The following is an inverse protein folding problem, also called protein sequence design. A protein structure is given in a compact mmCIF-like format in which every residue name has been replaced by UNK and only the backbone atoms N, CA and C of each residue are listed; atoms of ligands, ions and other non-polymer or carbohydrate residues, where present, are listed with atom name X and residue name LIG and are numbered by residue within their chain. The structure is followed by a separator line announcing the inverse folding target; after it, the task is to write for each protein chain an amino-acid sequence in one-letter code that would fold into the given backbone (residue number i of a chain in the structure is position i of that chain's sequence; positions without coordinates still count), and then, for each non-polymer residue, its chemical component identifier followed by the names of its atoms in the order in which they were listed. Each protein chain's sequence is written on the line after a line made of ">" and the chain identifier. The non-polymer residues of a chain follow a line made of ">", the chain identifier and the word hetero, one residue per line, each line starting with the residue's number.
data_IF_647853299693
#
_entry.id   IF_647853299693
#
_cell.length_a   1.000
_cell.length_b   1.000
_cell.length_c   1.000
_cell.angle_alpha   90.00
_cell.angle_beta   90.00
_cell.angle_gamma   90.00
#
_symmetry.space_group_name_H-M   'P 1'
#
loop_
_entity.id
_entity.type
_entity.pdbx_description
1 polymer ?
#
# COMPACT_ATOMS: atom_id res chain seq x y z
N UNK A 1 9.83 7.14 8.08
CA UNK A 1 10.22 5.73 8.70
C UNK A 1 9.09 4.68 7.80
N UNK A 2 8.48 4.48 6.62
CA UNK A 2 7.45 4.27 6.27
C UNK A 2 7.13 3.29 5.87
N UNK A 3 8.18 2.60 5.22
CA UNK A 3 8.61 1.22 5.48
C UNK A 3 9.60 0.58 4.88
N UNK A 4 9.90 0.41 6.36
CA UNK A 4 11.36 -0.15 6.58
C UNK A 4 11.72 -1.01 5.68
N UNK A 5 11.71 -1.19 4.71
CA UNK A 5 12.18 -1.74 3.25
C UNK A 5 13.03 -0.20 2.74
N UNK A 6 12.47 0.81 2.84
CA UNK A 6 13.40 2.23 2.31
C UNK A 6 14.54 2.13 2.83
N UNK A 7 15.02 1.48 4.25
CA UNK A 7 16.13 0.94 4.65
C UNK A 7 16.91 -0.35 3.69
N UNK A 8 16.49 -0.64 3.32
CA UNK A 8 16.96 -1.55 1.96
C UNK A 8 17.68 -0.47 0.70
N UNK A 9 17.37 0.35 0.91
CA UNK A 9 17.61 0.97 -0.64
C UNK A 9 16.70 0.77 -1.48
N UNK A 10 15.19 0.48 -1.41
CA UNK A 10 14.73 0.19 -2.87
C UNK A 10 13.81 1.07 -3.51
N UNK A 11 14.56 2.43 -2.89
CA UNK A 11 13.27 3.59 -3.23
C UNK A 11 14.31 5.28 -3.23
N UNK A 12 14.07 5.47 -4.29
CA UNK A 12 14.58 6.57 -4.54
C UNK A 12 14.52 8.21 -4.06
N UNK A 13 13.12 8.18 -3.19
CA UNK A 13 12.45 9.45 -2.18
C UNK A 13 12.85 9.08 -0.81
N UNK A 14 13.17 10.06 -0.29
CA UNK A 14 12.94 10.40 1.31
C UNK A 14 11.45 10.49 1.95
N UNK A 15 11.16 9.68 2.83
CA UNK A 15 9.94 9.33 3.44
C UNK A 15 9.04 10.24 3.50
N UNK A 16 9.85 11.32 4.31
CA UNK A 16 9.07 12.88 4.64
C UNK A 16 8.15 13.09 3.39
N UNK A 17 8.52 12.93 1.83
CA UNK A 17 7.14 13.40 1.06
C UNK A 17 6.05 12.66 1.23
N UNK A 18 6.15 11.64 2.49
CA UNK A 18 4.71 11.01 2.02
C UNK A 18 3.50 11.84 3.36
N UNK A 19 3.98 12.79 4.27
CA UNK A 19 3.01 13.88 4.72
C UNK A 19 3.31 15.14 3.93
N UNK A 20 3.83 15.61 3.43
CA UNK A 20 3.70 16.25 2.14
C UNK A 20 2.81 16.02 1.33
N UNK A 21 2.54 14.94 0.81
CA UNK A 21 1.30 14.45 0.07
C UNK A 21 0.53 14.37 0.65
N UNK A 22 0.02 13.96 1.70
CA UNK A 22 -0.63 14.27 2.11
C UNK A 22 -1.46 15.44 2.01
N UNK A 23 -1.10 16.66 2.68
CA UNK A 23 -1.29 17.99 2.52
C UNK A 23 -1.55 18.83 0.95
N UNK A 24 -0.92 18.06 0.02
CA UNK A 24 -1.50 18.10 -1.05
C UNK A 24 -2.31 17.25 -1.74
N UNK A 25 -3.29 16.31 -1.09
CA UNK A 25 -4.16 15.59 -1.43
C UNK A 25 -5.54 16.25 -1.03
N UNK A 26 -5.24 17.38 0.66
CA UNK A 26 -5.66 18.11 1.21
C UNK A 26 -6.42 19.67 0.79
N UNK A 27 -5.17 20.03 0.39
CA UNK A 27 -5.39 21.21 -0.40
C UNK A 27 -5.49 21.24 -1.97
N UNK A 28 -6.35 20.20 -2.23
CA UNK A 28 -6.39 20.18 -3.34
C UNK A 28 -5.26 19.87 -4.86
N UNK A 29 -4.36 20.54 -4.22
CA UNK A 29 -3.03 20.35 -5.41
C UNK A 29 -2.48 19.35 -5.79
N UNK A 30 -2.78 17.42 -5.63
CA UNK A 30 -2.40 16.61 -6.16
C UNK A 30 -3.26 16.38 -7.29
N UNK A 31 -2.82 15.61 -8.39
CA UNK A 31 -3.06 15.31 -9.67
C UNK A 31 -4.75 14.45 -9.22
N UNK A 32 -4.47 13.47 -8.27
CA UNK A 32 -6.49 12.81 -8.03
C UNK A 32 -6.79 13.53 -7.71
N UNK A 33 -6.47 14.87 -6.86
CA UNK A 33 -7.39 15.96 -6.39
C UNK A 33 -8.16 16.90 -7.34
N UNK A 34 -7.49 16.89 -8.01
CA UNK A 34 -7.37 17.60 -9.40
C UNK A 34 -8.69 17.08 -10.25
N UNK A 35 -8.47 16.04 -10.86
CA UNK A 35 -9.42 14.77 -11.06
C UNK A 35 -10.40 14.56 -10.66
N UNK A 36 -10.33 14.16 -9.38
CA UNK A 36 -11.36 14.06 -8.80
C UNK A 36 -12.48 15.10 -9.06
N UNK A 37 -12.27 16.54 -8.47
CA UNK A 37 -13.13 17.89 -8.97
C UNK A 37 -13.66 17.80 -10.50
N UNK A 38 -12.38 17.57 -11.28
CA UNK A 38 -13.34 17.30 -12.99
C UNK A 38 -13.83 16.63 -13.21
N UNK A 39 -14.31 15.49 -12.46
CA UNK A 39 -15.43 14.11 -12.51
C UNK A 39 -16.06 14.52 -11.96
N UNK A 40 -16.59 15.53 -10.63
CA UNK A 40 -16.97 15.66 -9.19
C UNK A 40 -17.19 14.37 -8.81
N UNK A 41 -15.99 13.40 -8.91
CA UNK A 41 -16.19 12.40 -7.85
C UNK A 41 -15.59 13.24 -6.53
N UNK A 42 -16.09 12.26 -5.25
CA UNK A 42 -15.24 11.95 -4.12
C UNK A 42 -14.14 11.62 -3.89
N UNK A 43 -13.33 12.78 -2.71
CA UNK A 43 -11.68 11.79 -2.65
C UNK A 43 -12.02 12.00 -1.03
N UNK A 44 -12.19 10.06 -1.05
CA UNK A 44 -11.88 9.77 0.48
C UNK A 44 -10.57 9.79 1.00
N UNK A 45 -9.32 10.19 1.44
CA UNK A 45 -8.18 9.87 1.85
C UNK A 45 -8.41 9.25 3.25
N UNK A 46 -7.53 8.32 3.39
CA UNK A 46 -7.47 7.33 4.52
C UNK A 46 -6.02 7.16 4.85
N UNK A 47 -5.51 7.71 5.97
CA UNK A 47 -4.08 7.12 6.68
C UNK A 47 -4.09 6.04 7.81
N UNK A 48 -3.75 5.17 7.04
CA UNK A 48 -3.56 3.72 7.79
C UNK A 48 -2.26 3.52 8.06
N UNK A 49 -1.10 4.37 8.79
CA UNK A 49 -0.20 4.11 8.79
C UNK A 49 0.94 5.06 8.64
N UNK A 50 0.95 5.98 8.63
CA UNK A 50 1.78 7.35 8.37
C UNK A 50 2.95 6.99 9.66
N UNK A 51 4.20 7.40 9.51
CA UNK A 51 5.41 7.39 10.65
C UNK A 51 5.18 8.35 11.13
N UNK A 52 4.71 9.46 11.05
CA UNK A 52 4.75 11.10 11.72
C UNK A 52 3.69 11.12 11.71
N UNK A 53 3.04 11.17 12.97
CA UNK A 53 1.40 11.48 13.23
C UNK A 53 1.20 12.77 13.08
N UNK A 54 0.28 12.67 11.78
CA UNK A 54 0.08 13.81 10.72
C UNK A 54 -1.58 14.05 11.67
N UNK A 55 -2.43 15.24 12.12
CA UNK A 55 -3.89 15.26 12.52
C UNK A 55 -3.98 16.08 11.14
N UNK A 56 -4.93 15.60 9.88
CA UNK A 56 -5.01 16.88 8.84
C UNK A 56 -6.37 16.65 9.05
N UNK A 57 -7.41 18.09 8.39
CA UNK A 57 -8.81 17.63 8.45
C UNK A 57 -8.89 17.46 6.59
N UNK A 58 -10.12 16.70 6.55
CA UNK A 58 -10.04 15.97 5.66
C UNK A 58 -9.39 14.87 5.09
N UNK A 59 -8.43 14.02 5.97
CA UNK A 59 -8.01 12.90 5.66
C UNK A 59 -8.52 12.03 7.56
N UNK A 60 -9.15 10.88 7.00
CA UNK A 60 -9.16 9.52 7.81
C UNK A 60 -8.17 8.87 8.54
N UNK A 61 -7.78 9.51 9.59
CA UNK A 61 -6.56 8.91 10.38
C UNK A 61 -6.52 7.39 11.13
N UNK A 62 -6.48 6.50 10.52
CA UNK A 62 -6.70 4.59 11.27
C UNK A 62 -5.45 4.47 12.20
N UNK A 63 -4.42 4.80 11.14
CA UNK A 63 -2.92 4.53 12.09
C UNK A 63 -2.95 3.38 12.99
N UNK A 64 -2.65 1.91 11.98
CA UNK A 64 -2.65 0.91 12.28
C UNK A 64 -0.90 0.65 12.89
N UNK A 65 -0.50 1.10 12.66
CA UNK A 65 1.36 0.93 12.97
C UNK A 65 1.92 2.82 12.56
N UNK A 66 3.06 2.53 12.28
CA UNK A 66 3.98 3.63 11.83
C UNK A 66 4.24 2.74 10.82
N UNK A 67 3.53 2.82 9.91
CA UNK A 67 4.23 2.11 8.74
C UNK A 67 4.39 0.26 8.58
N UNK A 68 4.82 -0.48 8.14
CA UNK A 68 4.80 -1.91 7.45
C UNK A 68 6.58 -2.28 8.55
N UNK A 69 6.54 -3.32 9.14
CA UNK A 69 7.56 -3.85 9.40
C UNK A 69 8.77 -4.29 7.59
N UNK A 70 9.75 -4.72 7.56
CA UNK A 70 10.50 -4.61 6.81
C UNK A 70 10.45 -6.29 6.41
N UNK A 71 9.78 -6.71 5.23
CA UNK A 71 9.46 -8.01 4.91
C UNK A 71 10.48 -8.99 5.04
N UNK A 72 12.17 -8.19 4.69
CA UNK A 72 13.06 -9.19 4.35
C UNK A 72 13.75 -9.67 5.53
N UNK A 73 13.16 -9.06 6.84
CA UNK A 73 13.69 -9.68 7.98
C UNK A 73 12.44 -10.26 9.15
N UNK A 74 11.57 -10.27 8.52
CA UNK A 74 10.00 -10.86 9.30
C UNK A 74 8.93 -10.80 8.35
N UNK A 75 7.39 -10.78 9.33
CA UNK A 75 6.14 -10.35 8.12
C UNK A 75 6.07 -8.49 8.11
N UNK A 76 5.88 -8.09 7.94
CA UNK A 76 5.26 -7.14 7.38
C UNK A 76 4.41 -6.59 8.17
N UNK A 77 3.21 -7.52 8.67
CA UNK A 77 2.51 -6.80 9.71
C UNK A 77 1.56 -8.22 10.52
N UNK A 78 1.18 -8.02 11.48
CA UNK A 78 0.64 -8.80 12.54
C UNK A 78 -0.89 -9.36 12.03
N UNK A 79 -1.38 -10.34 12.28
CA UNK A 79 -2.86 -11.02 11.54
C UNK A 79 -3.70 -9.60 12.23
N UNK A 80 -3.72 -9.03 13.28
CA UNK A 80 -4.27 -8.14 14.08
C UNK A 80 -4.10 -6.92 13.08
N UNK A 81 -3.40 -6.30 12.02
CA UNK A 81 -2.84 -5.42 11.38
C UNK A 81 -3.63 -5.39 10.22
N UNK A 82 -2.99 -6.43 10.01
CA UNK A 82 -3.88 -6.81 8.18
C UNK A 82 -5.11 -6.74 8.08
N UNK A 83 -5.62 -7.82 9.34
CA UNK A 83 -7.25 -7.46 9.09
C UNK A 83 -7.94 -5.83 9.66
N UNK A 84 -7.25 -5.11 10.28
CA UNK A 84 -7.64 -3.57 10.46
C UNK A 84 -7.69 -3.23 9.25
N UNK A 85 -6.09 -3.55 8.52
CA UNK A 85 -6.21 -2.99 6.89
C UNK A 85 -7.47 -3.46 6.00
N UNK A 86 -7.52 -4.83 5.88
CA UNK A 86 -8.49 -5.23 5.52
C UNK A 86 -10.08 -4.48 5.64
N UNK A 87 -10.67 -4.36 7.03
CA UNK A 87 -11.95 -3.72 7.40
C UNK A 87 -11.58 -2.14 6.96
N UNK A 88 -10.30 -1.42 6.92
CA UNK A 88 -10.29 -0.01 6.63
C UNK A 88 -10.70 -0.03 5.21
N UNK A 89 -10.34 -0.95 4.70
CA UNK A 89 -10.74 -0.68 2.67
C UNK A 89 -12.21 -1.26 2.71
N UNK A 90 -13.13 -2.07 3.17
CA UNK A 90 -14.03 -2.46 3.42
C UNK A 90 -14.74 -0.93 3.81
N UNK A 91 -14.35 -0.49 4.74
CA UNK A 91 -15.27 0.68 5.44
C UNK A 91 -15.60 1.78 4.68
N UNK A 92 -14.31 2.30 3.61
CA UNK A 92 -14.20 2.97 2.44
C UNK A 92 -15.41 2.76 1.75
N UNK A 93 -15.53 1.50 1.17
CA UNK A 93 -16.62 1.34 0.29
C UNK A 93 -18.02 1.34 0.80
N UNK A 94 -17.64 0.83 2.32
CA UNK A 94 -19.70 1.74 2.82
C UNK A 94 -19.70 2.42 3.09
N UNK A 95 -19.07 3.22 3.35
CA UNK A 95 -19.13 4.56 3.19
C UNK A 95 -19.24 5.64 1.85
N UNK A 96 -19.15 5.19 0.96
CA UNK A 96 -19.18 5.63 -0.62
C UNK A 96 -20.76 5.15 -0.60
N UNK A 97 -20.77 3.85 -0.29
CA UNK A 97 -22.31 3.49 -0.59
C UNK A 97 -23.52 4.07 0.04
N UNK A 98 -23.25 4.54 1.64
CA UNK A 98 -23.96 4.99 1.92
C UNK A 98 -24.11 6.87 1.31
N UNK A 99 -23.42 7.20 0.79
CA UNK A 99 -23.93 8.51 -0.29
C UNK A 99 -24.50 8.15 -1.54
N UNK A 100 -24.46 7.08 -2.10
CA UNK A 100 -25.21 6.76 -3.06
C UNK A 100 -23.92 6.41 -4.15
N UNK A 101 -22.66 6.35 -4.09
CA UNK A 101 -21.68 5.83 -4.75
C UNK A 101 -21.75 4.70 -5.47
N UNK A 102 -22.04 5.22 -6.73
CA UNK A 102 -21.74 3.17 -8.04
C UNK A 102 -20.73 3.55 -8.21
N UNK A 103 -19.42 3.78 -8.49
CA UNK A 103 -18.14 3.57 -9.09
C UNK A 103 -17.37 3.89 -7.64
N UNK A 104 -16.37 2.93 -7.38
CA UNK A 104 -15.20 3.28 -6.73
C UNK A 104 -14.11 2.83 -7.48
N UNK A 105 -13.39 3.49 -7.28
CA UNK A 105 -11.91 3.68 -7.88
C UNK A 105 -10.79 3.25 -6.09
N UNK A 106 -10.14 2.48 -7.10
CA UNK A 106 -8.75 2.43 -5.64
C UNK A 106 -7.47 3.23 -6.25
N UNK A 107 -7.11 4.12 -5.09
CA UNK A 107 -5.78 4.11 -5.11
C UNK A 107 -5.12 3.92 -3.67
N UNK A 108 -3.48 4.14 -3.76
CA UNK A 108 -2.61 4.15 -3.04
C UNK A 108 -1.54 4.90 -3.36
N UNK A 109 -1.11 5.13 -2.04
CA UNK A 109 0.11 6.13 -2.07
C UNK A 109 1.33 5.70 -0.99
N UNK A 110 2.30 4.76 -1.27
CA UNK A 110 3.30 4.74 -0.37
C UNK A 110 4.75 4.63 -1.36
N UNK A 111 6.04 5.36 -0.35
CA UNK A 111 6.78 4.95 -0.53
C UNK A 111 7.14 3.71 0.02
N UNK A 112 8.24 2.88 -1.14
CA UNK A 112 8.27 1.78 -1.23
C UNK A 112 7.52 0.51 -1.55
N UNK A 113 6.43 1.30 -1.64
CA UNK A 113 5.19 0.30 -1.92
C UNK A 113 5.47 -0.66 -3.11
N UNK A 114 5.86 -0.14 -4.25
CA UNK A 114 6.07 -1.02 -5.67
C UNK A 114 7.10 -2.26 -5.38
N UNK A 115 7.53 -2.36 -4.29
CA UNK A 115 8.52 -3.95 -3.74
C UNK A 115 7.82 -4.27 -3.41
N UNK A 116 6.62 -4.05 -2.31
CA UNK A 116 6.08 -4.87 -1.69
C UNK A 116 5.24 -5.20 -2.73
N UNK A 117 4.26 -4.78 -3.71
CA UNK A 117 3.38 -4.96 -4.77
C UNK A 117 4.09 -6.38 -5.46
N UNK A 118 5.30 -6.08 -6.08
CA UNK A 118 5.86 -6.77 -6.61
C UNK A 118 6.07 -8.08 -5.88
N UNK A 119 6.24 -7.80 -4.73
CA UNK A 119 6.97 -9.42 -3.88
C UNK A 119 5.44 -10.00 -3.91
N UNK A 120 4.38 -9.19 -3.19
CA UNK A 120 3.22 -10.04 -3.25
C UNK A 120 2.56 -10.98 -4.32
N UNK A 121 2.93 -10.03 -5.45
CA UNK A 121 2.54 -10.51 -6.97
C UNK A 121 3.79 -11.81 -6.93
N UNK A 122 5.01 -11.50 -6.87
CA UNK A 122 5.37 -12.79 -6.99
C UNK A 122 5.08 -13.92 -5.93
N UNK A 123 4.87 -14.23 -5.27
CA UNK A 123 4.02 -15.12 -4.19
C UNK A 123 2.66 -15.23 -4.55
N UNK A 124 2.11 -14.44 -4.85
CA UNK A 124 0.69 -15.06 -5.73
C UNK A 124 0.70 -15.89 -7.21
N UNK A 125 1.52 -15.18 -7.65
CA UNK A 125 1.68 -15.27 -9.56
C UNK A 125 2.43 -16.59 -9.45
N UNK A 126 3.06 -17.12 -8.56
CA UNK A 126 4.33 -18.04 -8.83
C UNK A 126 5.04 -17.58 -9.91
N UNK A 127 5.26 -16.18 -9.90
CA UNK A 127 6.41 -15.47 -10.89
C UNK A 127 7.93 -15.37 -10.63
N UNK A 128 8.56 -15.56 -11.01
CA UNK A 128 10.45 -15.04 -10.97
C UNK A 128 9.86 -13.26 -10.70
N UNK A 129 10.86 -12.77 -9.46
CA UNK A 129 10.66 -11.21 -9.21
C UNK A 129 11.66 -10.76 -10.60
N UNK A 130 12.38 -11.42 -11.15
CA UNK A 130 12.71 -10.35 -12.63
C UNK A 130 11.98 -9.95 -13.65
N UNK A 131 11.01 -10.73 -13.74
CA UNK A 131 9.86 -10.42 -14.48
C UNK A 131 8.96 -9.37 -13.64
N UNK A 132 8.65 -9.23 -12.78
CA UNK A 132 7.68 -7.83 -12.31
C UNK A 132 8.52 -7.36 -11.04
N UNK A 133 9.53 -7.01 -11.38
CA UNK A 133 10.30 -5.83 -10.44
C UNK A 133 10.79 -4.75 -11.44
N UNK A 134 10.44 -3.36 -11.27
CA UNK A 134 10.44 -2.22 -11.81
C UNK A 134 11.28 -1.08 -11.60
N UNK A 135 11.44 0.18 -12.56
CA UNK A 135 12.30 0.76 -11.58
C UNK A 135 11.18 1.69 -10.53
N UNK A 136 10.21 1.44 -10.38
CA UNK A 136 9.31 2.37 -9.45
C UNK A 136 9.38 3.95 -9.23
N UNK A 137 10.12 4.25 -8.75
CA UNK A 137 10.20 6.11 -8.48
C UNK A 137 11.68 6.46 -9.21
N UNK A 138 12.37 5.73 -10.33
CA UNK A 138 13.23 6.30 -10.95
C UNK A 138 14.73 5.33 -10.93
N UNK A 139 14.48 4.12 -10.57
CA UNK A 139 15.93 3.52 -9.75
C UNK A 139 16.38 3.54 -11.42
N UNK A 140 17.79 2.83 -11.26
CA UNK A 140 18.94 2.66 -12.12
C UNK A 140 18.96 0.96 -11.83
N UNK A 141 19.81 0.29 -12.93
CA UNK A 141 20.00 -1.08 -13.42
C UNK A 141 20.31 -1.62 -11.85
N UNK A 142 21.29 -0.99 -11.09
CA UNK A 142 21.90 -1.78 -9.93
C UNK A 142 20.77 -1.86 -9.02
N UNK A 143 20.05 -0.48 -8.79
CA UNK A 143 18.81 -0.40 -8.10
C UNK A 143 17.45 -1.20 -8.29
N UNK A 144 17.18 -1.71 -9.40
CA UNK A 144 17.02 -2.52 -9.94
C UNK A 144 16.87 -4.60 -9.40
N UNK A 145 18.51 -4.39 -9.93
CA UNK A 145 19.11 -5.50 -9.51
C UNK A 145 18.78 -5.43 -7.99
N UNK A 146 19.22 -4.78 -7.12
CA UNK A 146 19.40 -4.78 -5.68
C UNK A 146 17.65 -4.96 -5.28
N UNK A 147 16.92 -4.48 -5.97
CA UNK A 147 14.90 -4.48 -5.44
C UNK A 147 14.64 -5.73 -5.73
N UNK A 148 15.48 -6.47 -6.67
CA UNK A 148 15.16 -7.91 -7.28
C UNK A 148 15.67 -8.78 -6.33
N UNK A 149 16.60 -8.87 -5.51
CA UNK A 149 17.17 -9.85 -4.69
C UNK A 149 16.63 -9.62 -3.21
N UNK A 150 16.42 -8.44 -2.90
CA UNK A 150 15.44 -8.38 -1.41
C UNK A 150 14.04 -8.95 -1.69
N UNK A 151 13.43 -8.75 -2.77
CA UNK A 151 12.31 -9.72 -2.75
C UNK A 151 12.69 -11.15 -2.62
N UNK A 152 13.65 -11.71 -3.55
CA UNK A 152 14.13 -12.95 -3.98
C UNK A 152 14.47 -13.43 -1.97
N UNK A 153 15.18 -12.48 -1.66
CA UNK A 153 15.43 -12.91 -0.40
C UNK A 153 13.83 -13.48 0.70
N UNK A 154 13.12 -12.18 0.25
CA UNK A 154 11.83 -12.55 1.66
C UNK A 154 10.89 -13.46 0.64
N UNK A 155 10.75 -13.48 -0.26
CA UNK A 155 10.08 -14.37 -0.87
C UNK A 155 10.43 -16.17 -0.66
N UNK A 156 12.11 -16.18 -0.01
CA UNK A 156 12.24 -17.36 0.37
C UNK A 156 11.97 -17.09 2.09
N UNK A 157 12.61 -16.34 2.58
CA UNK A 157 12.04 -16.28 4.12
C UNK A 157 10.62 -16.77 4.25
N UNK A 158 9.41 -16.19 3.55
CA UNK A 158 8.11 -16.45 3.89
C UNK A 158 7.82 -17.48 2.88
N UNK A 159 8.46 -18.64 2.36
CA UNK A 159 8.10 -19.97 1.72
C UNK A 159 7.21 -20.26 2.18
N UNK A 160 6.96 -21.05 3.72
CA UNK A 160 6.36 -21.44 4.21
C UNK A 160 4.69 -21.05 3.92
N UNK A 161 4.66 -20.29 3.97
CA UNK A 161 3.59 -19.16 3.41
C UNK A 161 2.76 -19.20 2.14
N UNK A 162 3.66 -19.54 1.45
CA UNK A 162 3.34 -19.51 0.21
C UNK A 162 1.83 -20.32 -0.30
N UNK A 163 1.21 -20.28 -1.39
CA UNK A 163 -0.14 -20.85 -1.42
C UNK A 163 -1.24 -19.69 -0.62
N UNK A 164 -1.13 -19.63 0.48
CA UNK A 164 -2.41 -18.87 1.29
C UNK A 164 -2.37 -17.27 0.90
N UNK A 165 -2.68 -16.55 -0.20
CA UNK A 165 -2.93 -14.98 -0.57
C UNK A 165 -3.00 -14.11 0.72
N UNK A 166 -3.68 -14.40 1.45
CA UNK A 166 -4.02 -13.62 2.69
C UNK A 166 -2.55 -13.62 3.51
N UNK A 167 -1.59 -14.64 4.02
CA UNK A 167 -0.71 -14.58 4.66
C UNK A 167 0.62 -14.31 3.77
N UNK A 168 0.52 -14.56 2.23
CA UNK A 168 1.44 -14.23 1.47
C UNK A 168 0.94 -12.18 1.68
N UNK A 169 -0.01 -11.45 1.64
CA UNK A 169 -0.30 -10.17 2.03
C UNK A 169 0.27 -9.83 3.06
N UNK A 170 0.32 -10.41 4.56
CA UNK A 170 0.42 -9.90 5.62
C UNK A 170 1.78 -10.41 5.95
N UNK A 171 2.40 -11.11 5.40
CA UNK A 171 4.04 -11.20 4.94
C UNK A 171 4.71 -10.39 4.57
N UNK A 172 4.45 -10.12 3.12
CA UNK A 172 5.09 -9.14 1.85
C UNK A 172 4.35 -7.78 1.54
N UNK A 173 3.27 -7.61 2.39
CA UNK A 173 2.04 -6.57 1.63
C UNK A 173 2.56 -5.01 2.08
N UNK A 174 1.64 -4.62 2.10
CA UNK A 174 1.69 -2.73 2.98
C UNK A 174 0.25 -2.87 3.17
N UNK A 175 0.00 -1.75 4.53
CA UNK A 175 -1.69 -1.62 4.76
C UNK A 175 -1.93 -1.13 3.87
N UNK A 176 -1.43 -0.21 3.11
CA UNK A 176 -2.61 -0.17 1.52
C UNK A 176 -2.84 -0.77 0.74
N UNK A 177 -2.06 -1.89 0.25
CA UNK A 177 -2.63 -2.97 -0.17
C UNK A 177 -3.47 -3.87 0.16
N UNK A 178 -3.24 -3.98 1.84
CA UNK A 178 -4.17 -4.80 2.22
C UNK A 178 -5.68 -3.97 2.43
N UNK A 179 -5.61 -2.49 2.51
CA UNK A 179 -6.67 -1.94 2.34
C UNK A 179 -7.45 -2.11 1.02
N UNK A 180 -6.74 -1.83 -0.19
CA UNK A 180 -7.42 -2.15 -1.40
C UNK A 180 -7.65 -3.16 -1.84
N UNK A 181 -7.35 -4.40 -1.24
CA UNK A 181 -7.81 -5.75 -0.79
C UNK A 181 -9.08 -5.59 -0.42
N UNK A 182 -9.22 -5.04 0.86
CA UNK A 182 -10.30 -5.19 1.30
C UNK A 182 -11.73 -4.54 0.67
N UNK A 183 -11.35 -3.19 0.28
CA UNK A 183 -12.07 -2.73 -0.43
C UNK A 183 -12.41 -3.03 -2.03
N UNK A 184 -11.54 -4.01 -2.78
CA UNK A 184 -12.55 -4.72 -3.80
C UNK A 184 -13.25 -5.79 -3.26
N UNK A 185 -12.70 -6.38 -1.97
CA UNK A 185 -13.87 -7.36 -1.18
C UNK A 185 -15.29 -7.16 -1.33
N UNK A 186 -14.88 -5.86 -0.95
CA UNK A 186 -16.17 -5.22 -0.22
C UNK A 186 -17.21 -4.84 -1.85
N UNK A 187 -16.20 -4.34 -2.64
CA UNK A 187 -17.27 -3.84 -3.87
C UNK A 187 -17.91 -5.03 -4.38
N UNK A 188 -17.08 -6.35 -4.36
CA UNK A 188 -18.01 -7.33 -4.61
C UNK A 188 -19.14 -8.12 -4.32
N UNK A 189 -18.80 -7.92 -3.06
CA UNK A 189 -20.10 -8.60 -1.95
C UNK A 189 -20.79 -7.06 -2.03
N UNK A 190 -21.19 -5.70 -2.11
CA UNK A 190 -22.04 -4.69 -2.18
C UNK A 190 -23.02 -4.54 -3.72
N UNK A 191 -22.07 -5.17 -4.41
CA UNK A 191 -22.36 -5.51 -6.39
C UNK A 191 -22.55 -4.01 -6.65
#
# INVERSE_FOLDING_TARGET
>A
DNDSLVSEGVSAYPQEVTGQMLHNFVNGGAAISVLARQLSAQLDVVDLGTVAPLDLPGVRHLRIGAGTANFAHGPAMSAEQGLAALRAGRDSVLRAKAVGTELFIGGEMGIGNTTAASAVACSVLECAAPLLVGPGTGLNAEGIEHKTRVIERALALHAEQAGDPLHSLFCLGGFEIAALTGAYLACAQEG
#
